data_IF_188983719914
#
_entry.id   IF_188983719914
#
_cell.length_a   1.000
_cell.length_b   1.000
_cell.length_c   1.000
_cell.angle_alpha   90.00
_cell.angle_beta   90.00
_cell.angle_gamma   90.00
#
_symmetry.space_group_name_H-M   'P 1'
#
loop_
_entity.id
_entity.type
_entity.pdbx_description
1 polymer ?
#
# COMPACT_ATOMS: atom_id res chain seq x y z
N UNK A 1 2.16 -18.03 -1.73
CA UNK A 1 2.82 -16.62 -1.25
C UNK A 1 3.95 -17.03 -1.09
N UNK A 2 5.27 -16.34 -1.26
CA UNK A 2 6.52 -16.64 -0.77
C UNK A 2 6.87 -15.98 -0.29
N UNK A 3 6.68 -16.29 1.45
CA UNK A 3 7.43 -15.40 2.59
C UNK A 3 9.08 -15.17 2.25
N UNK A 4 9.62 -16.06 2.09
CA UNK A 4 10.81 -15.85 1.81
C UNK A 4 11.29 -14.38 0.92
N UNK A 5 10.77 -14.01 0.08
CA UNK A 5 11.19 -13.13 -0.87
C UNK A 5 10.68 -11.65 -0.14
N UNK A 6 10.39 -11.55 1.15
CA UNK A 6 10.01 -10.64 1.64
C UNK A 6 10.54 -10.55 3.24
N UNK A 7 10.51 -9.66 4.10
CA UNK A 7 10.28 -9.55 5.25
C UNK A 7 8.90 -10.42 5.93
N UNK A 8 9.51 -11.22 6.67
CA UNK A 8 8.30 -11.81 7.84
C UNK A 8 7.79 -11.26 8.60
N UNK A 9 6.98 -11.54 9.20
CA UNK A 9 6.50 -10.86 10.91
C UNK A 9 5.98 -12.34 11.77
N UNK A 10 6.51 -12.48 12.59
CA UNK A 10 5.66 -13.70 13.64
C UNK A 10 4.97 -12.79 14.70
N UNK A 11 3.57 -13.24 15.15
CA UNK A 11 3.05 -13.00 16.27
C UNK A 11 2.96 -14.09 17.33
N UNK A 12 2.22 -13.19 18.37
CA UNK A 12 1.90 -14.10 19.64
C UNK A 12 0.50 -14.38 19.26
N UNK A 13 -0.18 -14.95 20.41
CA UNK A 13 -1.71 -15.48 20.34
C UNK A 13 -2.53 -14.41 20.49
N UNK A 14 -2.25 -12.85 21.07
CA UNK A 14 -3.24 -11.74 20.58
C UNK A 14 -2.74 -11.03 19.68
N UNK A 15 -1.94 -11.47 18.17
CA UNK A 15 -1.82 -10.49 17.05
C UNK A 15 -0.33 -9.47 16.91
N UNK A 16 -0.29 -9.57 18.58
CA UNK A 16 1.42 -8.44 19.06
C UNK A 16 2.49 -9.43 18.04
N UNK A 17 3.59 -8.59 17.74
CA UNK A 17 4.32 -9.05 16.71
C UNK A 17 5.72 -9.60 18.19
N UNK A 18 6.43 -10.70 17.79
CA UNK A 18 7.20 -11.27 18.29
C UNK A 18 8.65 -10.90 17.69
N UNK A 19 8.92 -11.26 16.17
CA UNK A 19 9.91 -11.00 15.54
C UNK A 19 9.46 -10.60 13.82
N UNK A 20 10.55 -10.27 13.47
CA UNK A 20 10.82 -9.73 12.36
C UNK A 20 12.00 -10.03 11.36
N UNK A 21 11.50 -10.48 10.68
CA UNK A 21 13.16 -11.65 9.95
C UNK A 21 13.01 -10.98 7.98
N UNK A 22 13.79 -10.21 7.55
CA UNK A 22 14.15 -10.02 6.39
C UNK A 22 14.51 -11.18 5.35
N UNK A 23 13.64 -11.92 4.43
CA UNK A 23 14.21 -12.53 3.55
C UNK A 23 14.55 -14.13 4.30
N UNK A 24 13.83 -14.71 5.20
CA UNK A 24 14.38 -15.67 6.16
C UNK A 24 14.28 -16.73 5.14
N UNK A 25 15.50 -17.63 5.27
CA UNK A 25 14.96 -19.25 4.75
C UNK A 25 14.19 -20.60 4.80
N UNK A 26 13.88 -19.62 6.59
CA UNK A 26 13.18 -20.94 6.90
C UNK A 26 12.14 -19.53 7.76
N UNK A 27 11.04 -19.27 7.05
CA UNK A 27 9.84 -18.34 7.79
C UNK A 27 9.42 -18.66 8.56
N UNK A 28 8.98 -18.12 9.81
CA UNK A 28 8.40 -18.22 10.83
C UNK A 28 6.92 -18.30 10.90
N UNK A 29 6.42 -17.39 9.82
CA UNK A 29 4.94 -17.36 9.88
C UNK A 29 4.52 -17.13 8.26
N UNK A 30 3.72 -17.38 7.55
CA UNK A 30 3.36 -16.85 6.30
C UNK A 30 2.99 -15.47 6.25
N UNK A 31 3.16 -14.87 6.83
CA UNK A 31 2.78 -12.75 6.75
C UNK A 31 3.82 -12.20 6.41
N UNK A 32 3.64 -11.80 5.17
CA UNK A 32 4.57 -10.97 4.76
C UNK A 32 4.00 -9.43 5.44
N UNK A 33 5.25 -8.86 5.37
CA UNK A 33 5.56 -7.38 6.01
C UNK A 33 5.62 -6.67 4.39
N UNK A 34 4.03 -6.02 4.26
CA UNK A 34 4.24 -5.26 2.88
C UNK A 34 4.69 -4.07 3.30
N UNK A 35 4.96 -3.03 1.80
CA UNK A 35 5.72 -1.78 1.73
C UNK A 35 4.94 -0.60 2.39
N UNK A 36 4.37 -0.74 3.42
CA UNK A 36 3.48 0.65 3.58
C UNK A 36 3.66 0.65 5.43
N UNK A 37 4.49 2.00 5.64
CA UNK A 37 4.62 1.82 6.97
C UNK A 37 4.61 3.56 7.59
N UNK A 38 3.75 3.60 8.90
CA UNK A 38 3.18 4.61 9.75
C UNK A 38 4.62 4.55 10.99
N UNK A 39 5.41 6.11 10.82
CA UNK A 39 6.06 5.88 12.22
C UNK A 39 5.75 7.46 12.20
N UNK A 40 6.42 7.47 14.43
CA UNK A 40 6.35 8.96 14.62
C UNK A 40 7.71 9.37 13.75
N UNK A 41 8.15 10.58 15.03
CA UNK A 41 9.12 11.13 14.35
C UNK A 41 10.21 10.72 14.91
N UNK A 42 10.30 9.44 15.78
CA UNK A 42 11.70 8.81 16.06
C UNK A 42 12.38 8.30 14.99
N UNK A 43 11.34 8.27 13.74
CA UNK A 43 11.76 6.84 12.85
C UNK A 43 13.36 7.92 12.45
N UNK A 44 13.13 9.43 12.17
CA UNK A 44 14.67 9.52 12.36
C UNK A 44 15.99 9.19 12.80
N UNK A 45 15.73 9.07 14.33
CA UNK A 45 16.56 9.24 14.93
C UNK A 45 17.41 7.71 15.14
N UNK A 46 16.36 6.47 14.44
CA UNK A 46 16.63 5.10 14.27
C UNK A 46 17.23 5.35 13.23
N UNK A 47 16.66 5.67 11.81
CA UNK A 47 17.26 5.89 10.37
C UNK A 47 18.80 6.32 10.85
N UNK A 48 19.24 7.25 11.30
CA UNK A 48 21.05 7.52 11.88
C UNK A 48 21.60 6.75 12.13
N UNK A 49 20.67 6.00 12.72
CA UNK A 49 21.63 4.25 13.25
C UNK A 49 21.75 3.08 12.78
N UNK A 50 20.70 3.18 11.73
CA UNK A 50 20.76 1.53 10.78
C UNK A 50 22.38 1.55 10.07
N UNK A 51 23.10 0.41 10.50
CA UNK A 51 23.78 0.03 9.84
C UNK A 51 23.73 -0.62 8.19
N UNK A 52 24.88 -0.68 7.19
CA UNK A 52 24.58 -1.60 6.25
C UNK A 52 24.56 -2.70 6.21
N UNK A 53 23.01 -3.39 5.56
CA UNK A 53 23.35 -4.93 5.60
C UNK A 53 24.29 -5.61 4.84
N UNK A 54 24.21 -6.68 4.84
CA UNK A 54 25.51 -7.75 4.30
C UNK A 54 25.55 -7.15 2.63
N UNK A 55 24.47 -6.47 2.52
CA UNK A 55 24.26 -5.91 0.40
C UNK A 55 24.52 -4.77 0.37
N UNK A 56 25.05 -4.35 1.62
CA UNK A 56 25.24 -2.74 1.76
C UNK A 56 24.35 -1.70 1.49
N UNK A 57 22.93 -1.97 1.91
CA UNK A 57 21.91 -1.23 2.08
C UNK A 57 21.28 -0.63 3.51
N UNK A 58 20.82 0.14 3.81
CA UNK A 58 20.25 0.74 5.00
C UNK A 58 18.51 -0.38 4.89
N UNK A 59 18.48 -1.21 5.62
CA UNK A 59 17.12 -1.93 5.68
C UNK A 59 16.67 -1.12 6.63
N UNK A 60 15.18 -0.83 6.00
CA UNK A 60 13.94 -0.77 6.51
C UNK A 60 13.44 -1.82 7.85
N UNK A 61 13.77 -2.96 7.69
CA UNK A 61 13.70 -4.01 8.75
C UNK A 61 14.34 -3.72 9.77
N UNK A 62 15.71 -3.20 10.02
CA UNK A 62 16.61 -2.40 10.66
C UNK A 62 15.66 -1.37 11.95
N UNK A 63 15.17 -0.48 10.91
CA UNK A 63 14.21 0.57 11.88
C UNK A 63 12.93 -0.49 12.28
N UNK A 64 12.37 -1.06 11.74
CA UNK A 64 11.09 -2.04 12.46
C UNK A 64 11.41 -2.79 13.97
N UNK A 65 12.87 -2.73 13.71
CA UNK A 65 12.95 -3.90 14.36
C UNK A 65 13.66 -2.96 16.11
N UNK A 66 13.93 -2.07 15.76
CA UNK A 66 14.34 -0.76 16.86
C UNK A 66 12.83 -0.38 17.56
N UNK A 67 11.41 -0.30 16.46
CA UNK A 67 10.54 -0.08 17.44
C UNK A 67 9.92 -1.43 18.02
N UNK A 68 10.29 -2.33 17.50
CA UNK A 68 9.97 -3.74 18.35
C UNK A 68 10.59 -4.14 19.49
N UNK A 69 11.77 -3.73 19.53
CA UNK A 69 12.66 -3.58 20.73
C UNK A 69 12.35 -2.76 21.87
N UNK A 70 11.82 -1.37 21.46
CA UNK A 70 11.14 -0.39 22.13
C UNK A 70 9.45 -1.01 22.53
N UNK A 71 9.31 -1.93 22.03
CA UNK A 71 7.18 -2.67 22.48
C UNK A 71 6.46 -1.29 21.73
N UNK A 72 7.17 -0.69 20.65
CA UNK A 72 5.85 0.46 19.89
C UNK A 72 5.95 -0.05 18.80
N UNK A 73 6.15 -1.02 18.53
CA UNK A 73 5.63 -1.56 17.18
C UNK A 73 4.31 -1.93 17.08
N UNK A 74 3.28 -1.63 16.18
CA UNK A 74 2.34 -1.96 15.92
C UNK A 74 1.64 -2.82 14.63
N UNK A 75 1.67 -3.73 14.35
CA UNK A 75 0.92 -4.58 13.37
C UNK A 75 -0.79 -4.41 12.62
N UNK A 76 -0.89 -4.03 11.65
CA UNK A 76 -2.44 -3.91 11.20
C UNK A 76 -2.54 -5.37 10.26
N UNK A 77 -3.17 -6.12 10.19
CA UNK A 77 -3.74 -7.63 9.39
C UNK A 77 -4.42 -7.31 8.35
N UNK A 78 -4.11 -7.47 6.98
CA UNK A 78 -4.58 -7.16 5.84
C UNK A 78 -5.36 -8.70 5.87
N UNK A 79 -6.58 -9.14 6.01
CA UNK A 79 -7.11 -10.40 6.29
C UNK A 79 -7.41 -10.60 4.94
N UNK A 80 -8.01 -11.95 4.76
CA UNK A 80 -8.43 -12.41 3.33
C UNK A 80 -10.05 -11.50 2.79
N UNK A 81 -9.63 -10.81 1.54
CA UNK A 81 -10.62 -9.84 0.57
C UNK A 81 -9.92 -8.41 0.79
N UNK A 82 -8.61 -8.66 1.04
CA UNK A 82 -7.99 -7.43 0.71
C UNK A 82 -6.36 -7.73 -0.22
N UNK A 83 -6.31 -7.17 -1.52
CA UNK A 83 -5.55 -7.87 -2.36
C UNK A 83 -3.93 -6.68 -2.09
N UNK A 84 -2.91 -7.40 -1.95
CA UNK A 84 -1.77 -6.79 -2.08
C UNK A 84 -0.57 -7.24 -3.25
N UNK A 85 -0.60 -6.93 -4.56
CA UNK A 85 0.32 -6.80 -5.39
C UNK A 85 1.31 -6.62 -5.65
N UNK A 86 2.65 -7.18 -5.69
CA UNK A 86 4.41 -7.09 -6.05
C UNK A 86 4.18 -7.00 -7.15
N UNK A 87 4.69 -5.67 -8.07
CA UNK A 87 4.86 -5.55 -9.50
C UNK A 87 6.04 -5.65 -9.61
N UNK A 88 7.09 -6.42 -9.09
CA UNK A 88 8.91 -6.24 -9.26
C UNK A 88 9.20 -7.73 -10.23
N UNK A 89 8.15 -8.04 -11.02
CA UNK A 89 8.52 -8.90 -11.94
C UNK A 89 7.23 -9.13 -13.13
N UNK A 90 7.63 -9.12 -14.64
CA UNK A 90 7.08 -9.06 -15.46
C UNK A 90 5.60 -9.60 -15.75
N UNK A 91 5.49 -11.36 -15.13
CA UNK A 91 4.38 -11.35 -14.68
C UNK A 91 3.90 -11.52 -13.61
N UNK A 92 4.14 -10.54 -12.61
CA UNK A 92 3.68 -10.40 -11.30
C UNK A 92 2.49 -8.76 -11.88
N UNK A 93 3.74 -7.92 -13.02
CA UNK A 93 2.81 -6.67 -13.49
C UNK A 93 1.94 -6.84 -13.96
N UNK A 94 1.41 -8.20 -14.52
CA UNK A 94 0.23 -8.21 -15.69
C UNK A 94 -1.05 -8.60 -14.95
N UNK A 95 -0.27 -9.49 -14.27
CA UNK A 95 -1.09 -10.18 -13.17
C UNK A 95 -1.56 -9.00 -12.08
N UNK A 96 -1.03 -8.02 -11.94
CA UNK A 96 -1.79 -6.92 -11.34
C UNK A 96 -2.57 -5.74 -11.86
N UNK A 97 -2.03 -5.52 -13.64
CA UNK A 97 -2.49 -4.85 -14.78
C UNK A 97 -3.62 -5.60 -14.78
N UNK A 98 -4.18 -6.90 -14.88
CA UNK A 98 -5.27 -7.91 -15.06
C UNK A 98 -6.36 -7.64 -13.76
N UNK A 99 -5.65 -7.46 -13.05
CA UNK A 99 -6.30 -7.60 -11.71
C UNK A 99 -7.15 -5.96 -11.29
N UNK A 100 -6.58 -5.01 -11.54
CA UNK A 100 -7.30 -3.81 -11.66
C UNK A 100 -8.39 -3.74 -12.87
N UNK A 101 -7.90 -4.09 -13.99
CA UNK A 101 -8.62 -3.88 -15.18
C UNK A 101 -9.93 -5.09 -14.98
N UNK A 102 -10.05 -6.04 -14.40
CA UNK A 102 -11.14 -7.03 -14.13
C UNK A 102 -12.21 -6.02 -13.06
N UNK A 103 -11.43 -5.36 -11.78
CA UNK A 103 -12.22 -4.85 -10.66
C UNK A 103 -12.97 -3.69 -11.47
N UNK A 104 -12.45 -2.77 -11.99
CA UNK A 104 -12.63 -1.40 -12.39
C UNK A 104 -14.00 -1.86 -13.30
N UNK A 105 -13.74 -2.77 -14.82
CA UNK A 105 -14.82 -3.12 -15.19
C UNK A 105 -16.37 -3.45 -14.77
N UNK A 106 -15.82 -4.22 -13.67
CA UNK A 106 -17.23 -4.74 -12.95
C UNK A 106 -17.55 -4.10 -11.92
N UNK A 107 -16.71 -3.34 -11.05
CA UNK A 107 -17.83 -2.52 -10.55
C UNK A 107 -17.59 -0.92 -10.78
N UNK A 108 -17.74 -0.80 -11.61
CA UNK A 108 -17.68 0.48 -12.17
C UNK A 108 -16.66 1.67 -11.22
N UNK A 109 -16.61 1.76 -10.74
CA UNK A 109 -15.24 2.63 -9.64
C UNK A 109 -13.61 2.22 -10.29
N UNK A 110 -13.23 3.49 -10.01
CA UNK A 110 -11.76 3.52 -10.35
C UNK A 110 -10.72 2.83 -9.03
N UNK A 111 -9.67 2.11 -9.34
CA UNK A 111 -8.52 2.34 -8.76
C UNK A 111 -7.73 3.16 -8.41
N UNK A 112 -7.00 3.97 -7.32
CA UNK A 112 -7.15 5.09 -7.15
C UNK A 112 -6.26 5.85 -8.37
N UNK A 113 -8.13 6.10 -8.68
CA UNK A 113 -7.95 7.51 -9.48
C UNK A 113 -7.89 9.24 -8.13
N UNK A 114 -7.02 9.64 -8.52
CA UNK A 114 -6.66 10.81 -7.82
C UNK A 114 -7.51 11.77 -7.31
N UNK A 115 -7.78 12.11 -8.69
CA UNK A 115 -8.98 13.23 -8.46
C UNK A 115 -10.41 13.03 -8.15
N UNK A 116 -10.36 12.07 -7.81
CA UNK A 116 -11.77 11.16 -7.09
C UNK A 116 -11.42 11.40 -5.45
N UNK A 117 -10.49 10.93 -5.05
CA UNK A 117 -9.59 10.79 -3.88
C UNK A 117 -9.50 11.97 -3.30
N UNK A 118 -8.96 13.01 -4.17
CA UNK A 118 -8.84 14.67 -3.55
C UNK A 118 -10.18 15.13 -3.39
N UNK A 119 -11.26 15.26 -4.63
CA UNK A 119 -12.47 15.45 -4.54
C UNK A 119 -13.33 14.99 -3.73
N UNK A 120 -13.26 13.98 -3.07
CA UNK A 120 -14.16 13.31 -1.75
C UNK A 120 -13.81 13.71 -0.33
N UNK A 121 -12.15 14.01 -0.30
CA UNK A 121 -12.09 14.44 0.87
C UNK A 121 -11.52 16.34 0.36
N UNK A 122 -12.53 16.58 -0.06
CA UNK A 122 -12.53 18.20 -0.16
C UNK A 122 -11.70 18.96 -0.42
N UNK A 123 -9.91 18.59 -0.94
CA UNK A 123 -8.91 18.85 -1.04
C UNK A 123 -8.89 19.56 -2.70
N UNK A 124 -9.96 19.02 -3.41
CA UNK A 124 -10.42 19.04 -4.99
C UNK A 124 -12.06 19.82 -4.98
N UNK A 125 -12.10 20.85 -5.31
CA UNK A 125 -13.48 21.20 -5.87
C UNK A 125 -14.04 20.60 -7.13
N UNK A 126 -15.69 20.96 -7.36
CA UNK A 126 -16.09 20.31 -8.61
C UNK A 126 -15.42 21.02 -9.86
N UNK A 127 -15.28 21.95 -9.61
CA UNK A 127 -14.60 22.69 -10.91
C UNK A 127 -13.08 22.27 -11.22
N UNK A 128 -12.82 21.78 -10.20
CA UNK A 128 -11.38 21.02 -10.32
C UNK A 128 -11.12 19.92 -11.22
N UNK A 129 -11.81 19.38 -10.31
CA UNK A 129 -12.57 17.87 -11.52
C UNK A 129 -12.78 17.96 -12.44
N UNK A 130 -13.59 18.57 -13.05
CA UNK A 130 -14.34 18.81 -14.45
C UNK A 130 -13.10 19.66 -14.89
N UNK A 131 -12.61 20.98 -14.62
CA UNK A 131 -11.03 21.06 -15.43
C UNK A 131 -9.92 19.55 -15.65
N UNK A 132 -9.46 18.73 -15.01
CA UNK A 132 -9.09 17.67 -15.15
C UNK A 132 -9.77 16.99 -16.08
N UNK A 133 -10.82 16.89 -15.83
CA UNK A 133 -12.07 15.58 -16.75
C UNK A 133 -12.06 15.81 -18.64
N UNK A 134 -12.18 17.46 -18.41
CA UNK A 134 -11.74 18.00 -19.72
C UNK A 134 -10.81 18.00 -20.34
N UNK A 135 -9.76 18.42 -20.12
CA UNK A 135 -7.89 17.79 -20.94
C UNK A 135 -8.33 16.36 -20.99
N UNK A 136 -9.50 15.02 -20.65
CA UNK A 136 -9.11 13.91 -20.33
C UNK A 136 -10.26 13.28 -21.35
N UNK A 137 -11.02 14.12 -21.41
CA UNK A 137 -12.53 13.49 -22.43
C UNK A 137 -12.44 12.57 -23.27
N UNK A 138 -11.84 12.99 -23.88
CA UNK A 138 -11.53 11.48 -25.35
C UNK A 138 -11.29 9.97 -24.38
N UNK A 139 -11.29 10.17 -23.15
CA UNK A 139 -10.47 8.75 -22.64
C UNK A 139 -12.04 8.53 -21.79
N UNK A 140 -11.51 6.59 -21.32
CA UNK A 140 -12.53 6.75 -20.48
C UNK A 140 -11.83 7.08 -19.34
N UNK A 141 -10.91 7.69 -18.68
CA UNK A 141 -10.75 8.07 -17.34
C UNK A 141 -11.54 9.36 -17.58
N UNK A 142 -11.15 10.03 -18.16
CA UNK A 142 -11.56 12.04 -18.38
C UNK A 142 -13.78 11.58 -18.46
N UNK A 143 -14.26 10.80 -18.86
CA UNK A 143 -15.46 10.16 -18.63
C UNK A 143 -15.83 10.18 -17.42
N UNK A 144 -15.12 9.06 -16.84
CA UNK A 144 -15.06 8.41 -15.21
C UNK A 144 -15.28 9.76 -14.60
N UNK A 145 -14.71 10.97 -14.54
CA UNK A 145 -14.44 12.20 -14.32
C UNK A 145 -15.70 12.98 -14.17
N UNK A 146 -16.29 12.67 -15.55
CA UNK A 146 -17.27 13.63 -15.89
C UNK A 146 -18.58 12.66 -15.49
N UNK A 147 -19.00 11.64 -15.10
CA UNK A 147 -20.10 11.09 -14.53
C UNK A 147 -19.61 11.10 -13.27
N UNK A 148 -18.61 11.33 -12.23
CA UNK A 148 -18.36 11.34 -11.36
C UNK A 148 -19.53 12.67 -10.48
N UNK A 149 -19.15 13.72 -11.52
CA UNK A 149 -19.53 15.15 -10.98
C UNK A 149 -21.18 15.00 -11.11
N UNK A 150 -21.60 13.82 -11.55
CA UNK A 150 -23.30 13.64 -11.92
C UNK A 150 -24.05 12.95 -11.13
N UNK A 151 -23.55 12.07 -10.01
CA UNK A 151 -23.40 11.45 -9.53
C UNK A 151 -23.85 11.64 -8.08
N UNK A 152 -24.67 12.30 -7.25
CA UNK A 152 -24.70 12.91 -5.86
C UNK A 152 -24.88 11.78 -5.29
N UNK A 153 -24.67 12.43 -4.30
CA UNK A 153 -23.17 13.23 -3.30
C UNK A 153 -21.81 12.81 -2.94
N UNK A 154 -20.96 13.82 -2.35
CA UNK A 154 -19.32 13.49 -2.31
C UNK A 154 -19.37 11.87 -1.18
N UNK A 155 -20.63 11.98 -0.56
CA UNK A 155 -20.17 10.48 0.08
C UNK A 155 -20.42 9.30 0.20
N UNK A 156 -20.17 8.79 -1.19
CA UNK A 156 -19.97 7.33 -1.36
C UNK A 156 -18.87 7.13 -2.39
#
# INVERSE_FOLDING_TARGET
MDPERFGVVEFDDNFRAISLEKKPKQPKSNWAVTGLYFYDSKVVEYAKQVKPSERGELEITSINQMYLEAGNLTVELLGRGFAWLDTGTHDSLIEASTFVQTVEKRQGFKIACLEEIAWRNGWLDDEGVKRAASSLAKTGYGQYLLELLRARPRQY
#
